data_IF_609214643516
#
_entry.id   IF_609214643516
#
_cell.length_a   1.000
_cell.length_b   1.000
_cell.length_c   1.000
_cell.angle_alpha   90.00
_cell.angle_beta   90.00
_cell.angle_gamma   90.00
#
_symmetry.space_group_name_H-M   'P 1'
#
loop_
_entity.id
_entity.type
_entity.pdbx_description
1 polymer ?
#
# COMPACT_ATOMS: atom_id res chain seq x y z
N UNK A 1 -8.20 27.05 -3.62
CA UNK A 1 -9.17 26.44 -3.60
C UNK A 1 -8.67 24.93 -3.12
N UNK A 2 -8.53 24.63 -1.38
CA UNK A 2 -8.34 22.97 -1.05
C UNK A 2 -9.36 22.18 -1.56
N UNK A 3 -8.78 21.23 -2.58
CA UNK A 3 -9.32 20.33 -3.05
C UNK A 3 -10.06 19.19 -2.21
N UNK A 4 -9.60 18.94 -1.34
CA UNK A 4 -9.68 18.00 0.29
C UNK A 4 -11.13 18.30 1.33
N UNK A 5 -11.57 19.85 1.36
CA UNK A 5 -12.50 20.45 2.36
C UNK A 5 -13.53 19.99 1.65
N UNK A 6 -14.72 19.16 2.66
CA UNK A 6 -15.85 18.65 3.10
C UNK A 6 -16.71 19.46 3.00
N UNK A 7 -16.40 20.88 4.18
CA UNK A 7 -17.42 21.26 4.27
C UNK A 7 -18.50 21.96 3.52
N UNK A 8 -18.19 22.19 2.07
CA UNK A 8 -19.10 22.32 1.08
C UNK A 8 -19.40 21.21 0.13
N UNK A 9 -19.01 20.12 0.21
CA UNK A 9 -19.32 19.43 -0.41
C UNK A 9 -20.53 18.63 -0.03
N UNK A 10 -21.73 18.25 -1.63
CA UNK A 10 -22.87 17.19 -1.08
C UNK A 10 -22.21 15.51 -1.04
N UNK A 11 -22.86 14.55 -1.16
CA UNK A 11 -22.60 13.50 -0.81
C UNK A 11 -22.15 12.90 -2.44
N UNK A 12 -22.56 13.65 -3.45
CA UNK A 12 -21.98 13.02 -4.50
C UNK A 12 -20.83 13.17 -5.04
N UNK A 13 -20.02 14.52 -4.55
CA UNK A 13 -19.01 15.18 -4.61
C UNK A 13 -17.67 14.48 -3.65
N UNK A 14 -18.36 14.31 -2.12
CA UNK A 14 -17.01 13.29 -1.37
C UNK A 14 -16.88 12.37 -1.72
N UNK A 15 -18.37 11.40 -2.77
CA UNK A 15 -18.10 10.42 -3.47
C UNK A 15 -17.51 10.30 -4.57
N UNK A 16 -17.14 11.43 -5.24
CA UNK A 16 -16.56 11.34 -6.64
C UNK A 16 -14.98 11.79 -5.85
N UNK A 17 -14.63 12.54 -5.54
CA UNK A 17 -13.53 13.44 -4.89
C UNK A 17 -12.95 11.90 -3.66
N UNK A 18 -13.43 11.07 -3.16
CA UNK A 18 -13.13 9.76 -2.42
C UNK A 18 -12.53 10.56 -0.84
N UNK A 19 -13.58 11.71 -0.41
CA UNK A 19 -13.62 12.15 0.76
C UNK A 19 -14.11 11.98 1.61
N UNK A 20 -14.26 11.93 2.58
CA UNK A 20 -14.60 11.83 4.23
C UNK A 20 -15.02 10.12 3.69
N UNK A 21 -15.98 9.78 4.29
CA UNK A 21 -16.82 8.39 3.90
C UNK A 21 -16.27 7.54 2.95
N UNK A 22 -15.68 8.46 1.88
CA UNK A 22 -15.22 7.93 0.56
C UNK A 22 -13.75 7.97 0.46
N UNK A 23 -12.99 8.02 1.41
CA UNK A 23 -11.70 8.11 1.39
C UNK A 23 -11.19 6.68 1.79
N UNK A 24 -9.61 6.47 0.85
CA UNK A 24 -9.34 5.25 0.80
C UNK A 24 -7.43 5.76 1.74
N UNK A 25 -7.17 5.18 2.96
CA UNK A 25 -6.60 5.16 3.34
C UNK A 25 -5.52 3.98 3.05
N UNK A 26 -4.09 4.44 2.85
CA UNK A 26 -3.30 2.98 2.26
C UNK A 26 -1.52 3.29 3.31
N UNK A 27 -0.51 2.65 2.90
CA UNK A 27 0.70 3.13 3.60
C UNK A 27 1.55 2.86 2.58
N UNK A 28 2.57 3.39 2.94
CA UNK A 28 4.13 3.16 1.54
C UNK A 28 4.62 2.07 3.19
N UNK A 29 5.30 1.01 1.95
CA UNK A 29 6.19 -0.01 2.36
C UNK A 29 7.77 -0.01 1.49
N UNK A 30 8.79 0.21 2.31
CA UNK A 30 10.05 0.03 1.81
C UNK A 30 10.84 -1.05 2.70
N UNK A 31 12.01 -1.93 1.87
CA UNK A 31 12.88 -3.01 2.33
C UNK A 31 13.79 -3.37 1.47
N UNK A 32 14.80 -3.46 2.04
CA UNK A 32 15.96 -3.92 1.33
C UNK A 32 16.42 -5.07 1.11
N UNK A 33 16.52 -5.63 0.14
CA UNK A 33 16.54 -7.02 -0.65
C UNK A 33 17.94 -6.89 -1.07
N UNK A 34 18.83 -8.42 -0.82
CA UNK A 34 19.79 -9.08 -1.28
C UNK A 34 19.29 -9.56 -2.41
N UNK A 35 18.26 -9.42 -3.29
CA UNK A 35 17.99 -10.39 -4.24
C UNK A 35 18.80 -9.48 -5.51
N UNK A 36 20.17 -10.16 -6.28
CA UNK A 36 20.94 -9.82 -7.41
C UNK A 36 20.25 -10.57 -8.85
N UNK A 37 19.40 -11.77 -8.76
CA UNK A 37 18.61 -12.21 -10.34
C UNK A 37 17.47 -11.67 -10.28
N UNK A 38 17.28 -11.92 -11.60
CA UNK A 38 15.66 -10.95 -11.88
C UNK A 38 15.29 -12.13 -12.00
N UNK A 39 15.51 -13.38 -12.47
CA UNK A 39 14.74 -14.52 -11.68
C UNK A 39 13.98 -14.69 -10.59
N UNK A 40 14.91 -14.70 -9.52
CA UNK A 40 14.65 -14.95 -8.17
C UNK A 40 13.92 -13.63 -7.48
N UNK A 41 14.08 -12.44 -8.43
CA UNK A 41 13.26 -10.87 -7.83
C UNK A 41 12.08 -11.28 -8.82
N UNK A 42 11.46 -12.18 -9.95
CA UNK A 42 10.23 -12.11 -10.77
C UNK A 42 9.54 -13.49 -9.38
N UNK A 43 10.06 -14.28 -8.91
CA UNK A 43 9.22 -15.13 -7.91
C UNK A 43 9.10 -14.45 -6.93
N UNK A 44 10.30 -13.43 -6.49
CA UNK A 44 9.53 -13.02 -5.08
C UNK A 44 8.29 -11.65 -5.19
N UNK A 45 8.26 -11.34 -6.10
CA UNK A 45 7.28 -9.88 -6.61
C UNK A 45 6.00 -10.74 -6.91
N UNK A 46 6.15 -12.16 -7.41
CA UNK A 46 5.02 -12.92 -8.06
C UNK A 46 4.28 -13.40 -6.34
N UNK A 47 4.93 -13.81 -5.57
CA UNK A 47 4.78 -14.17 -4.48
C UNK A 47 4.18 -13.19 -3.51
N UNK A 48 4.75 -12.04 -3.73
CA UNK A 48 4.44 -10.44 -2.93
C UNK A 48 3.00 -10.18 -3.48
N UNK A 49 2.75 -10.01 -4.83
CA UNK A 49 1.40 -10.05 -5.54
C UNK A 49 0.30 -10.95 -4.81
N UNK A 50 0.96 -12.31 -4.78
CA UNK A 50 -0.26 -13.40 -4.51
C UNK A 50 -0.49 -13.17 -3.17
N UNK A 51 0.19 -13.03 -2.37
CA UNK A 51 0.12 -12.81 -0.72
C UNK A 51 -0.74 -11.16 -0.88
N UNK A 52 -0.43 -9.93 -0.94
CA UNK A 52 -1.73 -9.15 -1.22
C UNK A 52 -2.88 -9.01 -1.94
N UNK A 53 -2.73 -9.87 -2.27
CA UNK A 53 -4.52 -9.96 -3.42
C UNK A 53 -5.15 -10.86 -2.58
N UNK A 54 -4.68 -11.89 -2.20
CA UNK A 54 -5.20 -13.05 -0.95
C UNK A 54 -5.96 -12.29 0.53
N UNK A 55 -4.86 -11.18 1.14
CA UNK A 55 -5.80 -9.63 1.86
C UNK A 55 -6.58 -8.89 1.24
N UNK A 56 -6.79 -8.64 0.04
CA UNK A 56 -7.53 -7.87 -0.44
C UNK A 56 -6.89 -6.17 -0.86
N UNK A 57 -5.70 -6.63 -0.93
CA UNK A 57 -4.93 -5.29 -0.82
C UNK A 57 -4.16 -5.48 -2.66
N UNK A 58 -3.81 -3.53 -3.06
CA UNK A 58 -3.03 -3.82 -4.60
C UNK A 58 -1.59 -3.16 -4.11
N UNK A 59 -0.29 -3.46 -4.79
CA UNK A 59 0.38 -2.39 -4.41
C UNK A 59 1.17 -1.67 -6.05
N UNK A 60 1.65 -0.82 -5.17
CA UNK A 60 2.07 -0.32 -6.87
C UNK A 60 3.74 0.45 -6.27
N UNK A 61 4.29 -0.28 -7.26
CA UNK A 61 6.02 0.44 -6.62
C UNK A 61 6.71 -1.36 -7.50
N UNK A 62 8.03 -1.05 -6.63
CA UNK A 62 9.17 -2.02 -7.07
C UNK A 62 10.67 -1.60 -6.90
N UNK A 63 11.62 -2.29 -7.35
CA UNK A 63 12.66 -1.88 -6.76
C UNK A 63 13.52 -3.04 -6.54
N UNK A 64 14.96 -3.20 -7.29
CA UNK A 64 15.63 -4.24 -6.94
C UNK A 64 16.49 -4.39 -5.76
N UNK A 65 17.05 -3.24 -5.31
CA UNK A 65 18.51 -3.47 -4.24
C UNK A 65 17.26 -2.80 -2.94
N UNK A 66 16.74 -1.90 -3.16
CA UNK A 66 15.28 -1.23 -2.58
C UNK A 66 14.24 -1.02 -3.12
N UNK A 67 13.41 -2.80 -2.66
CA UNK A 67 12.14 -2.83 -2.87
C UNK A 67 11.10 -1.54 -2.06
N UNK A 68 10.15 -1.01 -2.46
CA UNK A 68 9.39 0.22 -2.48
C UNK A 68 8.23 0.24 -2.57
N UNK A 69 7.02 0.75 -2.26
CA UNK A 69 6.06 1.02 -2.68
C UNK A 69 4.70 1.40 -1.88
N UNK A 70 3.52 1.79 -2.36
CA UNK A 70 2.15 1.91 -2.11
C UNK A 70 1.55 0.74 -1.72
N UNK A 71 0.57 0.28 -0.71
CA UNK A 71 -0.39 -0.08 -0.48
C UNK A 71 -1.74 0.37 -0.32
N UNK A 72 -2.57 0.08 -1.23
CA UNK A 72 -3.79 0.29 -1.25
C UNK A 72 -4.79 -0.61 -1.48
N UNK A 73 -6.26 -0.50 -0.79
CA UNK A 73 -7.52 -1.68 -0.97
C UNK A 73 -7.81 -1.64 -2.59
N UNK A 74 -8.12 -3.09 -2.90
CA UNK A 74 -8.44 -3.37 -3.88
C UNK A 74 -10.08 -2.73 -4.12
N UNK A 75 -10.55 -2.93 -2.60
CA UNK A 75 -12.18 -2.47 -3.23
C UNK A 75 -12.56 -0.73 -2.69
N UNK A 76 -13.34 -0.60 -3.01
CA UNK A 76 -13.50 0.71 -3.09
C UNK A 76 -14.15 1.40 -2.63
N UNK A 77 -13.79 2.28 -1.38
CA UNK A 77 -13.66 3.03 -0.46
C UNK A 77 -13.80 2.56 0.70
N UNK A 78 -12.40 1.39 0.85
CA UNK A 78 -12.18 0.81 2.00
C UNK A 78 -10.99 1.47 2.32
N UNK A 79 -10.69 1.35 3.30
CA UNK A 79 -9.21 1.50 3.72
C UNK A 79 -8.58 -0.12 4.16
N UNK A 80 -6.94 0.44 4.27
CA UNK A 80 -6.52 -0.48 5.03
C UNK A 80 -6.27 -0.28 6.38
N UNK A 81 -6.15 -1.34 7.00
CA UNK A 81 -6.69 -1.48 8.53
C UNK A 81 -4.95 -1.73 9.19
N UNK A 82 -4.43 -1.51 10.20
CA UNK A 82 -3.51 -1.54 10.78
C UNK A 82 -3.05 -2.87 11.24
N UNK A 83 -4.24 -3.74 11.19
CA UNK A 83 -3.98 -5.56 11.17
C UNK A 83 -3.36 -5.91 10.02
N UNK A 84 -4.00 -5.40 8.86
CA UNK A 84 -3.11 -5.36 7.31
C UNK A 84 -2.04 -5.15 7.34
N UNK A 85 -1.52 -3.93 7.70
CA UNK A 85 -0.32 -3.28 7.08
C UNK A 85 0.60 -4.12 8.58
N UNK A 86 -0.07 -4.54 9.61
CA UNK A 86 1.36 -5.15 10.19
C UNK A 86 1.68 -6.99 9.94
N UNK A 87 0.23 -7.50 9.09
CA UNK A 87 0.47 -8.28 8.72
C UNK A 87 1.51 -8.56 7.20
N UNK A 88 1.35 -7.23 6.29
CA UNK A 88 2.31 -7.07 5.04
C UNK A 88 3.88 -6.71 5.95
N UNK A 89 3.93 -6.14 6.57
CA UNK A 89 5.06 -5.65 7.48
C UNK A 89 5.69 -7.46 8.08
N UNK A 90 4.81 -8.86 8.77
CA UNK A 90 5.23 -9.94 9.05
C UNK A 90 6.00 -10.27 8.14
N UNK A 91 5.11 -10.58 7.16
CA UNK A 91 5.60 -11.14 5.71
C UNK A 91 6.57 -10.87 4.69
N UNK A 92 7.32 -9.60 5.08
CA UNK A 92 8.21 -9.00 4.70
C UNK A 92 9.51 -9.83 5.27
N UNK A 93 9.40 -9.39 7.00
CA UNK A 93 10.58 -9.62 8.05
C UNK A 93 10.57 -11.38 8.14
N UNK A 94 9.86 -12.17 7.60
CA UNK A 94 9.92 -13.79 7.65
C UNK A 94 10.80 -13.99 6.29
N UNK A 95 11.17 -12.99 5.48
CA UNK A 95 11.93 -13.75 4.49
C UNK A 95 13.39 -13.49 4.23
N UNK A 96 14.21 -14.47 4.09
CA UNK A 96 15.32 -14.69 4.38
C UNK A 96 16.15 -13.43 3.30
N UNK A 97 15.90 -13.26 2.42
CA UNK A 97 16.53 -12.23 1.36
C UNK A 97 15.98 -10.61 1.70
N UNK A 98 15.25 -10.57 2.99
CA UNK A 98 14.57 -8.94 2.79
C UNK A 98 15.50 -8.52 4.19
N UNK A 99 15.31 -6.98 4.48
CA UNK A 99 16.30 -6.67 5.32
C UNK A 99 15.60 -5.34 5.25
N UNK A 100 15.64 -4.62 6.63
CA UNK A 100 15.32 -3.15 6.99
C UNK A 100 14.00 -2.91 6.43
N UNK A 101 12.65 -3.90 6.92
CA UNK A 101 11.63 -3.34 6.34
C UNK A 101 10.87 -2.34 7.34
N UNK A 102 10.57 -1.43 6.69
CA UNK A 102 9.89 -0.02 7.05
C UNK A 102 8.50 0.50 6.48
N UNK A 103 7.61 0.62 7.13
CA UNK A 103 5.53 0.73 6.70
C UNK A 103 5.38 2.40 7.60
N UNK A 104 5.04 3.01 6.53
CA UNK A 104 4.52 4.51 7.08
C UNK A 104 2.97 4.20 7.47
N UNK A 105 2.91 5.89 8.37
CA UNK A 105 1.65 5.47 8.86
C UNK A 105 0.51 5.08 7.79
N UNK A 106 -0.72 5.44 8.20
CA UNK A 106 -1.59 5.77 6.98
C UNK A 106 -2.13 6.51 6.61
N UNK A 107 -2.27 7.25 5.43
CA UNK A 107 -2.55 8.14 5.01
C UNK A 107 -3.05 8.17 3.78
N UNK A 108 -3.91 9.34 3.04
CA UNK A 108 -5.04 9.44 2.09
C UNK A 108 -4.50 9.05 0.97
N UNK A 109 -4.64 8.51 -0.16
CA UNK A 109 -3.66 7.75 -1.04
C UNK A 109 -4.27 8.19 -1.88
N UNK A 110 -5.17 9.55 -2.18
CA UNK A 110 -5.28 10.51 -3.12
C UNK A 110 -4.99 11.71 -2.77
N UNK A 111 -4.46 12.27 -1.79
CA UNK A 111 -4.04 14.06 -0.97
C UNK A 111 -2.92 13.50 -0.32
N UNK A 112 -2.23 12.38 0.29
CA UNK A 112 -0.84 12.66 1.03
C UNK A 112 0.07 12.98 0.03
N UNK A 113 0.37 12.84 -1.29
CA UNK A 113 1.48 13.34 -2.46
C UNK A 113 1.13 14.52 -2.82
#
# INVERSE_FOLDING_TARGET
MKLDKIENKNRRLRKKLYLGEFAILGFEVSCTTSIADFDQYDVFIDEFIDFIDSIGLCFGGGGLELFEGFLCSIERYRSVTEAEQLQVAQWLEARAEVSKVEVSELVDANYAF
#
